data_IF_019383910118
#
_entry.id   IF_019383910118
#
_cell.length_a   1.000
_cell.length_b   1.000
_cell.length_c   1.000
_cell.angle_alpha   90.00
_cell.angle_beta   90.00
_cell.angle_gamma   90.00
#
_symmetry.space_group_name_H-M   'P 1'
#
loop_
_entity.id
_entity.type
_entity.pdbx_description
1 polymer ?
#
# COMPACT_ATOMS: atom_id res chain seq x y z
N UNK A 1 20.85 -19.03 10.67
CA UNK A 1 19.87 -17.79 11.02
C UNK A 1 18.73 -19.01 11.38
N UNK A 2 18.01 -19.02 12.43
CA UNK A 2 16.88 -19.27 12.74
C UNK A 2 15.48 -18.97 11.90
N UNK A 3 14.88 -19.25 11.64
CA UNK A 3 13.58 -18.53 11.41
C UNK A 3 12.64 -18.19 12.01
N UNK A 4 12.02 -16.57 12.61
CA UNK A 4 11.01 -16.30 13.38
C UNK A 4 9.73 -17.01 12.88
N UNK A 5 8.75 -16.76 14.05
CA UNK A 5 7.11 -16.97 13.86
C UNK A 5 6.47 -15.84 12.88
N UNK A 6 6.93 -15.07 12.68
CA UNK A 6 5.99 -14.28 12.37
C UNK A 6 7.21 -12.76 11.14
N UNK A 7 6.53 -13.16 9.82
CA UNK A 7 7.02 -11.57 8.99
C UNK A 7 5.82 -10.94 8.31
N UNK A 8 5.96 -9.52 7.98
CA UNK A 8 4.57 -9.11 7.61
C UNK A 8 5.17 -8.95 6.01
N UNK A 9 4.19 -9.20 5.10
CA UNK A 9 3.83 -9.06 3.94
C UNK A 9 3.66 -7.72 3.76
N UNK A 10 4.18 -6.46 3.76
CA UNK A 10 4.10 -5.58 3.73
C UNK A 10 5.30 -4.93 2.06
N UNK A 11 4.15 -4.07 1.35
CA UNK A 11 5.46 -3.80 0.09
C UNK A 11 6.36 -3.06 0.65
N UNK A 12 7.09 -2.18 0.00
CA UNK A 12 8.24 -1.14 0.07
C UNK A 12 8.16 0.11 0.11
N UNK A 13 6.91 0.28 0.21
CA UNK A 13 6.23 1.90 -0.15
C UNK A 13 5.08 2.36 0.52
N UNK A 14 5.81 2.72 2.12
CA UNK A 14 4.68 3.02 3.52
C UNK A 14 3.75 4.02 2.68
N UNK A 15 2.71 4.31 2.04
CA UNK A 15 1.99 5.57 2.03
C UNK A 15 0.60 5.80 2.82
N UNK A 16 0.64 7.12 3.37
CA UNK A 16 -0.74 7.43 3.31
C UNK A 16 -2.19 7.36 3.05
N UNK A 17 -3.11 7.07 3.11
CA UNK A 17 -4.55 6.40 2.37
C UNK A 17 -4.83 7.88 1.81
N UNK A 18 -4.53 8.90 1.92
CA UNK A 18 -4.83 10.19 1.03
C UNK A 18 -4.17 10.11 -0.10
N UNK A 19 -2.80 9.82 0.15
CA UNK A 19 -1.90 9.61 -0.99
C UNK A 19 -2.15 8.44 -1.73
N UNK A 20 -2.73 7.40 -1.62
CA UNK A 20 -3.51 6.58 -2.60
C UNK A 20 -4.75 6.51 -3.07
N UNK A 21 -5.25 7.08 -2.44
CA UNK A 21 -6.63 7.67 -2.75
C UNK A 21 -6.52 8.66 -3.98
N UNK A 22 -5.76 10.12 -3.96
CA UNK A 22 -5.75 10.58 -4.73
C UNK A 22 -4.73 10.31 -5.82
N UNK A 23 -3.69 9.31 -5.72
CA UNK A 23 -3.17 8.70 -6.95
C UNK A 23 -4.06 8.18 -7.65
N UNK A 24 -5.42 6.90 -7.30
CA UNK A 24 -6.41 6.59 -7.77
C UNK A 24 -6.81 7.07 -8.45
N UNK A 25 -7.85 8.29 -7.90
CA UNK A 25 -8.38 9.25 -8.81
C UNK A 25 -7.65 9.65 -10.14
N UNK A 26 -6.32 10.01 -9.58
CA UNK A 26 -5.66 10.41 -10.95
C UNK A 26 -5.39 9.32 -12.10
N UNK A 27 -5.36 8.71 -11.61
CA UNK A 27 -5.21 6.79 -12.78
C UNK A 27 -6.47 6.33 -13.49
N UNK A 28 -7.48 6.43 -12.52
CA UNK A 28 -8.85 6.28 -13.09
C UNK A 28 -9.91 7.57 -14.14
N UNK A 29 -8.91 8.91 -14.02
CA UNK A 29 -9.82 10.10 -14.47
C UNK A 29 -10.91 10.25 -14.16
N UNK A 30 -10.90 10.51 -12.30
CA UNK A 30 -12.14 10.55 -11.67
C UNK A 30 -12.01 12.06 -11.56
N UNK A 31 -12.85 12.50 -11.54
CA UNK A 31 -12.73 14.45 -11.35
C UNK A 31 -13.92 15.28 -10.48
N UNK A 32 -14.93 13.86 -10.40
CA UNK A 32 -16.03 14.35 -9.45
C UNK A 32 -15.64 13.79 -7.52
N UNK A 33 -16.20 15.00 -7.19
CA UNK A 33 -15.94 14.81 -5.16
C UNK A 33 -17.18 14.58 -5.19
N UNK A 34 -17.36 13.66 -4.61
CA UNK A 34 -18.81 13.45 -3.40
C UNK A 34 -18.66 14.19 -2.18
N UNK A 35 -19.93 15.24 -2.10
CA UNK A 35 -19.66 16.18 -0.82
C UNK A 35 -20.03 15.30 0.33
N UNK A 36 -20.37 13.70 0.68
CA UNK A 36 -20.90 13.05 2.05
C UNK A 36 -19.83 12.43 2.42
N UNK A 37 -18.39 12.20 1.87
CA UNK A 37 -17.61 11.17 1.96
C UNK A 37 -16.51 11.70 3.29
N UNK A 38 -16.96 11.73 4.75
CA UNK A 38 -16.63 11.88 5.55
C UNK A 38 -15.81 10.47 6.21
N UNK A 39 -14.62 9.83 5.41
CA UNK A 39 -13.67 8.95 6.03
C UNK A 39 -12.91 9.18 7.43
N UNK A 40 -13.72 9.15 8.78
CA UNK A 40 -12.87 9.22 9.78
C UNK A 40 -12.33 7.90 10.14
N UNK A 41 -11.15 7.51 9.64
CA UNK A 41 -9.79 6.94 10.05
C UNK A 41 -9.23 7.43 11.03
N UNK A 42 -9.27 6.76 12.32
CA UNK A 42 -8.29 6.98 12.86
C UNK A 42 -6.83 6.50 12.56
N UNK A 43 -5.62 6.81 12.38
CA UNK A 43 -4.43 6.21 12.24
C UNK A 43 -4.31 4.59 12.10
N UNK A 44 -3.63 4.43 10.37
CA UNK A 44 -3.26 3.07 10.27
C UNK A 44 -1.75 2.74 11.21
N UNK A 45 -1.27 1.50 11.13
CA UNK A 45 -0.06 1.04 11.17
C UNK A 45 1.18 1.37 10.19
N UNK A 46 2.23 2.33 10.41
CA UNK A 46 3.45 1.79 9.48
C UNK A 46 3.98 0.75 9.51
N UNK A 47 4.03 -0.62 8.69
CA UNK A 47 4.62 -1.38 9.17
C UNK A 47 5.70 -1.46 8.34
N UNK A 48 6.90 -2.21 8.62
CA UNK A 48 7.97 -2.95 8.03
C UNK A 48 8.59 -4.21 8.03
N UNK A 49 8.77 -4.41 6.53
CA UNK A 49 9.29 -5.76 5.76
C UNK A 49 10.27 -6.03 5.53
N UNK A 50 11.39 -5.36 6.49
CA UNK A 50 12.93 -5.54 6.76
C UNK A 50 13.12 -6.65 6.97
N UNK A 51 12.38 -7.84 7.94
CA UNK A 51 12.94 -9.09 8.32
C UNK A 51 12.79 -10.20 7.04
N UNK A 52 11.33 -9.96 6.44
CA UNK A 52 11.26 -10.43 5.32
C UNK A 52 12.75 -10.17 4.19
N UNK A 53 12.78 -9.35 3.88
CA UNK A 53 14.18 -8.50 2.71
C UNK A 53 15.27 -9.61 2.99
N UNK A 54 15.17 -9.28 4.48
CA UNK A 54 16.61 -9.77 4.80
C UNK A 54 16.83 -11.21 4.92
N UNK A 55 15.50 -12.28 4.40
CA UNK A 55 15.76 -13.94 3.76
C UNK A 55 15.45 -13.68 2.26
N UNK A 56 15.84 -12.40 1.93
CA UNK A 56 15.81 -12.61 0.06
C UNK A 56 14.20 -12.50 -0.65
N UNK A 57 12.94 -12.59 0.62
CA UNK A 57 11.94 -12.45 0.19
C UNK A 57 11.61 -11.07 -0.53
N UNK A 58 10.96 -10.57 -1.27
CA UNK A 58 10.47 -9.65 -2.03
C UNK A 58 8.87 -9.65 -2.66
N UNK A 59 8.74 -8.65 -2.20
CA UNK A 59 7.17 -8.40 -2.83
C UNK A 59 6.88 -8.67 -4.66
N UNK A 60 5.95 -8.90 -5.03
CA UNK A 60 5.23 -8.99 -6.39
C UNK A 60 5.52 -7.83 -7.00
N UNK A 61 5.06 -6.76 -6.05
CA UNK A 61 4.79 -5.84 -6.68
C UNK A 61 5.38 -4.35 -5.51
N UNK A 62 6.46 -3.79 -5.80
CA UNK A 62 7.19 -3.15 -4.59
C UNK A 62 6.41 -1.86 -3.68
N UNK A 63 5.47 -1.28 -4.38
CA UNK A 63 4.94 -0.16 -3.93
C UNK A 63 3.34 -0.55 -4.61
N UNK A 64 2.45 0.55 -3.87
CA UNK A 64 0.81 0.67 -4.04
C UNK A 64 0.62 0.42 -5.87
N UNK A 65 1.16 1.77 -6.74
CA UNK A 65 0.62 2.14 -7.74
C UNK A 65 0.95 0.67 -8.73
N UNK A 66 2.14 0.03 -8.61
CA UNK A 66 2.29 -1.07 -9.35
C UNK A 66 1.42 -2.26 -9.09
N UNK A 67 0.91 -2.68 -7.63
CA UNK A 67 -0.20 -3.40 -7.47
C UNK A 67 -1.26 -2.91 -7.95
N UNK A 68 -2.00 -1.76 -7.87
CA UNK A 68 -2.98 -1.36 -8.34
C UNK A 68 -3.00 -0.91 -10.27
N UNK A 69 -2.53 -0.82 -10.66
CA UNK A 69 -1.94 -1.00 -12.41
C UNK A 69 -2.13 -2.18 -12.45
N UNK A 70 -1.12 -2.95 -11.84
CA UNK A 70 -1.88 -4.49 -12.16
C UNK A 70 -3.10 -5.25 -12.40
N UNK A 71 -4.12 -4.72 -11.34
CA UNK A 71 -5.46 -5.09 -10.64
C UNK A 71 -6.32 -4.37 -11.82
N UNK A 72 -6.18 -3.34 -12.18
CA UNK A 72 -6.85 -2.11 -12.83
C UNK A 72 -6.89 -2.16 -14.33
N UNK A 73 -5.74 -2.63 -14.88
CA UNK A 73 -5.46 -2.49 -16.30
C UNK A 73 -4.11 -2.63 -16.52
#
# INVERSE_FOLDING_TARGET
MALESCYLGVDDDPAALADVVAWLREYLGVTEWSEDVSVQRVGSKRCSNARARALGWAPMYPDYRAGYAALLG
#
